data_IF_047573870966
#
_entry.id   IF_047573870966
#
_cell.length_a   1.000
_cell.length_b   1.000
_cell.length_c   1.000
_cell.angle_alpha   90.00
_cell.angle_beta   90.00
_cell.angle_gamma   90.00
#
_symmetry.space_group_name_H-M   'P 1'
#
loop_
_entity.id
_entity.type
_entity.pdbx_description
1 polymer ?
#
# COMPACT_ATOMS: atom_id res chain seq x y z
N UNK A 1 1.48 -0.18 -12.22
CA UNK A 1 2.54 -0.47 -11.55
C UNK A 1 2.52 -0.80 -10.11
N UNK A 2 3.70 -1.48 -9.94
CA UNK A 2 4.02 -2.17 -8.72
C UNK A 2 4.47 -0.96 -7.21
N UNK A 3 4.70 0.29 -7.93
CA UNK A 3 6.20 0.77 -7.16
C UNK A 3 6.93 0.26 -6.72
N UNK A 4 7.84 0.87 -6.12
CA UNK A 4 8.93 0.71 -5.89
C UNK A 4 9.36 -0.23 -4.58
N UNK A 5 8.54 -0.36 -3.50
CA UNK A 5 8.62 -1.69 -2.73
C UNK A 5 7.71 -2.80 -2.90
N UNK A 6 7.16 -2.56 -3.53
CA UNK A 6 6.79 -3.90 -4.59
C UNK A 6 8.17 -4.91 -5.65
N UNK A 7 9.17 -4.07 -6.37
CA UNK A 7 10.11 -4.67 -7.52
C UNK A 7 11.06 -4.89 -6.66
N UNK A 8 11.55 -4.21 -5.52
CA UNK A 8 12.42 -4.24 -4.47
C UNK A 8 12.16 -5.77 -4.20
N UNK A 9 11.02 -6.26 -3.38
CA UNK A 9 10.97 -7.65 -3.28
C UNK A 9 10.58 -8.56 -4.30
N UNK A 10 10.25 -8.46 -5.33
CA UNK A 10 10.42 -9.41 -6.59
C UNK A 10 11.41 -9.34 -6.85
N UNK A 11 12.77 -8.94 -6.87
CA UNK A 11 13.83 -8.64 -7.20
C UNK A 11 14.52 -9.52 -6.35
N UNK A 12 14.39 -9.52 -4.56
CA UNK A 12 14.90 -10.14 -3.62
C UNK A 12 14.66 -11.57 -3.99
N UNK A 13 13.01 -11.90 -3.85
CA UNK A 13 12.85 -13.04 -3.79
C UNK A 13 13.27 -13.80 -5.56
N UNK A 14 14.06 -13.23 -6.33
CA UNK A 14 14.28 -13.60 -7.84
C UNK A 14 15.87 -13.94 -7.04
N UNK A 15 16.74 -13.10 -6.66
CA UNK A 15 17.96 -13.58 -5.98
C UNK A 15 18.08 -14.63 -5.71
N UNK A 16 16.82 -14.57 -4.48
CA UNK A 16 17.13 -15.99 -3.44
C UNK A 16 16.58 -17.36 -3.85
N UNK A 17 15.68 -17.79 -4.76
CA UNK A 17 15.38 -18.14 -5.87
C UNK A 17 17.11 -18.86 -6.83
N UNK A 18 17.62 -17.89 -7.39
CA UNK A 18 18.25 -18.22 -8.58
C UNK A 18 19.77 -18.85 -7.60
N UNK A 19 20.25 -17.90 -6.81
CA UNK A 19 21.23 -18.63 -5.78
C UNK A 19 21.20 -19.52 -4.72
N UNK A 20 19.83 -20.16 -4.58
CA UNK A 20 19.86 -21.17 -3.57
C UNK A 20 19.79 -20.64 -1.91
N UNK A 21 19.20 -18.97 -1.63
CA UNK A 21 19.90 -18.70 -0.70
C UNK A 21 19.64 -19.12 0.42
N UNK A 22 17.87 -19.44 0.25
CA UNK A 22 16.87 -20.07 1.48
C UNK A 22 17.58 -20.76 2.84
N UNK A 23 18.41 -21.52 2.71
CA UNK A 23 18.84 -22.56 3.31
C UNK A 23 20.03 -22.92 3.16
N UNK A 24 20.93 -21.63 2.94
CA UNK A 24 22.40 -21.60 2.66
C UNK A 24 23.25 -21.71 4.41
N UNK A 25 21.99 -21.31 4.93
CA UNK A 25 23.13 -21.42 5.91
C UNK A 25 22.47 -22.44 7.34
N UNK A 26 23.18 -22.86 8.25
CA UNK A 26 22.48 -24.23 9.06
C UNK A 26 21.55 -23.27 9.62
N UNK A 27 21.81 -22.60 10.44
CA UNK A 27 21.41 -21.80 11.72
C UNK A 27 20.39 -20.50 11.31
N UNK A 28 20.31 -20.37 10.13
CA UNK A 28 19.48 -19.17 9.59
C UNK A 28 19.04 -19.33 8.46
N UNK A 29 17.94 -18.72 8.41
CA UNK A 29 16.52 -19.14 7.17
C UNK A 29 16.30 -17.58 6.74
N UNK A 30 16.98 -17.61 5.53
CA UNK A 30 16.35 -16.22 5.04
C UNK A 30 15.02 -16.51 3.71
N UNK A 31 14.17 -15.65 4.39
CA UNK A 31 12.86 -15.54 3.94
C UNK A 31 12.32 -14.21 3.04
N UNK A 32 11.83 -14.29 2.25
CA UNK A 32 10.47 -13.03 1.63
C UNK A 32 8.92 -13.38 2.47
N UNK A 33 8.53 -12.96 3.10
CA UNK A 33 7.39 -12.96 3.59
C UNK A 33 6.38 -13.55 3.00
N UNK A 34 5.07 -14.01 3.01
CA UNK A 34 4.24 -13.94 1.77
C UNK A 34 3.84 -12.62 1.66
N UNK A 35 3.37 -11.73 0.52
CA UNK A 35 3.07 -11.24 -0.27
C UNK A 35 2.29 -10.79 -0.89
N UNK A 36 1.15 -9.97 -0.74
CA UNK A 36 -0.33 -9.29 -1.40
C UNK A 36 0.58 -7.90 -2.41
N UNK A 37 0.53 -7.95 -3.62
CA UNK A 37 1.03 -6.66 -4.06
C UNK A 37 -0.82 -5.90 -4.76
N UNK A 38 -1.12 -4.99 -4.18
CA UNK A 38 -2.48 -4.20 -5.36
C UNK A 38 -1.64 -2.77 -6.25
N UNK A 39 -1.95 -3.56 -7.12
CA UNK A 39 -1.02 -2.08 -8.14
C UNK A 39 -1.80 -0.86 -8.43
N UNK A 40 -0.82 0.24 -9.07
CA UNK A 40 -1.52 1.33 -8.85
C UNK A 40 -3.25 1.66 -9.95
N UNK A 41 -3.22 0.81 -10.24
CA UNK A 41 -4.50 0.33 -11.02
C UNK A 41 -5.57 0.20 -10.28
N UNK A 42 -5.68 0.03 -8.79
CA UNK A 42 -6.84 -0.18 -7.78
C UNK A 42 -6.41 1.06 -7.38
N UNK A 43 -5.92 1.97 -7.24
CA UNK A 43 -5.91 3.59 -6.87
C UNK A 43 -6.87 4.17 -7.58
N UNK A 44 -6.33 3.74 -9.04
CA UNK A 44 -7.13 4.59 -9.33
C UNK A 44 -7.79 3.93 -9.92
N UNK A 45 -8.94 3.13 -10.20
CA UNK A 45 -10.22 2.46 -9.97
C UNK A 45 -10.76 3.35 -8.90
N UNK A 46 -10.46 2.83 -7.27
CA UNK A 46 -10.55 3.02 -5.97
C UNK A 46 -11.39 5.00 -6.34
N UNK A 47 -10.28 5.32 -6.41
CA UNK A 47 -10.81 7.22 -6.93
C UNK A 47 -12.11 7.37 -7.79
N UNK A 48 -12.28 6.85 -9.02
CA UNK A 48 -12.77 7.21 -10.24
C UNK A 48 -14.38 6.20 -9.23
N UNK A 49 -14.30 5.30 -8.98
CA UNK A 49 -15.27 4.78 -9.06
C UNK A 49 -16.11 5.10 -7.89
N UNK A 50 -15.61 5.52 -6.70
CA UNK A 50 -16.11 6.70 -6.05
C UNK A 50 -15.93 8.41 -5.83
N UNK A 51 -15.64 8.64 -6.87
CA UNK A 51 -15.88 10.19 -7.30
C UNK A 51 -15.19 10.97 -6.55
N UNK A 52 -13.76 10.27 -6.18
CA UNK A 52 -12.92 11.15 -5.37
C UNK A 52 -12.11 12.35 -5.53
N UNK A 53 -12.20 12.58 -7.15
CA UNK A 53 -11.00 13.33 -7.79
C UNK A 53 -11.12 14.60 -7.51
N UNK A 54 -12.36 15.17 -6.92
CA UNK A 54 -12.28 16.69 -6.15
C UNK A 54 -11.46 16.51 -5.26
N UNK A 55 -11.10 15.62 -4.29
CA UNK A 55 -10.04 15.98 -3.34
C UNK A 55 -8.86 16.07 -4.06
N UNK A 56 -8.28 16.38 -5.23
CA UNK A 56 -6.44 16.47 -5.54
C UNK A 56 -6.84 17.78 -5.86
N UNK A 57 -7.85 18.91 -5.36
CA UNK A 57 -7.82 20.44 -5.75
C UNK A 57 -8.63 20.90 -4.39
N UNK A 58 -9.72 19.88 -3.63
CA UNK A 58 -10.16 20.40 -2.99
C UNK A 58 -9.10 21.23 -1.50
N UNK A 59 -9.42 22.23 -0.67
CA UNK A 59 -9.54 22.78 0.39
C UNK A 59 -9.58 22.30 1.47
N UNK A 60 -9.34 21.09 1.99
CA UNK A 60 -10.18 20.06 2.76
C UNK A 60 -9.40 19.80 4.13
N UNK A 61 -9.70 18.90 5.38
CA UNK A 61 -8.72 18.70 6.23
C UNK A 61 -8.17 17.38 5.63
N UNK A 62 -7.00 16.90 6.73
CA UNK A 62 -7.00 15.74 6.26
C UNK A 62 -7.49 14.50 6.95
N UNK A 63 -8.15 14.72 7.61
CA UNK A 63 -9.22 14.29 8.52
C UNK A 63 -10.59 13.90 7.99
N UNK A 64 -11.03 14.63 7.37
CA UNK A 64 -12.21 15.31 6.11
C UNK A 64 -11.44 13.90 4.79
N UNK A 65 -10.47 14.47 4.63
CA UNK A 65 -10.27 13.17 3.61
C UNK A 65 -9.91 11.89 3.98
N UNK A 66 -9.51 11.40 5.29
CA UNK A 66 -9.87 10.18 5.56
C UNK A 66 -10.65 9.52 5.55
N UNK A 67 -12.05 10.61 6.23
CA UNK A 67 -13.22 10.10 6.36
C UNK A 67 -13.91 9.71 5.04
N UNK A 68 -13.84 10.46 4.31
CA UNK A 68 -14.34 10.41 2.64
C UNK A 68 -13.36 9.15 1.90
N UNK A 69 -12.67 8.87 2.24
CA UNK A 69 -11.85 7.57 1.51
C UNK A 69 -12.21 5.93 2.94
N UNK A 70 -12.39 6.40 3.98
CA UNK A 70 -12.59 5.05 4.55
C UNK A 70 -14.37 4.59 4.73
N UNK A 71 -14.84 5.83 3.90
CA UNK A 71 -16.52 5.46 3.90
C UNK A 71 -16.61 5.01 2.56
N UNK A 72 -15.58 5.13 1.42
CA UNK A 72 -15.58 4.77 0.13
C UNK A 72 -15.72 3.04 0.50
N UNK A 73 -15.70 2.42 -0.85
CA UNK A 73 -15.63 1.45 -1.01
C UNK A 73 -14.77 0.82 -2.17
N UNK A 74 -13.88 -0.64 -1.83
CA UNK A 74 -13.18 -1.00 -2.78
C UNK A 74 -13.30 -2.08 -3.55
N UNK A 75 -12.81 -1.97 -4.81
CA UNK A 75 -13.63 -2.75 -5.60
C UNK A 75 -13.74 -4.14 -5.48
N UNK A 76 -14.77 -4.98 -5.69
CA UNK A 76 -15.08 -5.99 -4.88
C UNK A 76 -14.10 -7.59 -5.30
N UNK A 77 -13.87 -6.90 -6.60
CA UNK A 77 -12.20 -8.23 -6.90
C UNK A 77 -11.02 -7.87 -6.34
N UNK A 78 -10.61 -6.69 -5.64
CA UNK A 78 -9.95 -6.58 -4.99
C UNK A 78 -10.34 -6.94 -3.39
N UNK A 79 -11.45 -7.10 -3.10
CA UNK A 79 -11.99 -7.70 -1.67
C UNK A 79 -12.01 -9.17 -1.51
N UNK A 80 -12.37 -9.81 -2.75
CA UNK A 80 -12.28 -11.38 -2.79
C UNK A 80 -10.86 -11.85 -3.16
N UNK A 81 -9.99 -11.17 -3.37
CA UNK A 81 -8.27 -11.02 -3.35
C UNK A 81 -8.15 -11.05 -2.11
N UNK A 82 -8.56 -10.06 -1.14
CA UNK A 82 -8.08 -9.68 0.07
C UNK A 82 -8.38 -11.07 1.13
N UNK A 83 -9.99 -11.37 0.73
CA UNK A 83 -10.58 -12.17 1.53
C UNK A 83 -9.51 -13.61 1.67
N UNK A 84 -8.96 -14.07 0.37
CA UNK A 84 -8.26 -15.20 0.07
C UNK A 84 -7.06 -14.72 0.55
N UNK A 85 -6.43 -14.08 0.52
CA UNK A 85 -4.85 -13.23 1.24
C UNK A 85 -5.10 -13.56 2.61
N UNK A 86 -6.08 -13.35 3.35
CA UNK A 86 -6.65 -13.68 4.88
C UNK A 86 -6.50 -15.29 4.88
N UNK A 87 -7.47 -15.54 4.30
CA UNK A 87 -7.91 -17.12 5.00
C UNK A 87 -6.36 -17.81 4.97
N UNK A 88 -5.51 -17.94 3.66
CA UNK A 88 -4.21 -18.63 3.37
C UNK A 88 -3.14 -18.34 4.33
N UNK A 89 -3.01 -17.10 4.75
CA UNK A 89 -2.25 -16.16 5.63
C UNK A 89 -2.19 -16.61 7.26
N UNK A 90 -3.35 -16.12 7.28
CA UNK A 90 -3.32 -15.89 9.08
C UNK A 90 -2.54 -15.93 9.75
N UNK A 91 -2.14 -14.79 9.59
CA UNK A 91 -0.94 -13.83 10.48
C UNK A 91 -1.70 -12.38 10.78
N UNK A 92 -0.63 -12.18 11.46
CA UNK A 92 -0.41 -10.27 11.61
C UNK A 92 -0.07 -9.61 10.05
N UNK A 93 -0.61 -8.88 9.81
CA UNK A 93 -0.36 -8.28 8.60
C UNK A 93 -0.22 -6.99 8.53
N UNK A 94 1.52 -6.32 7.85
CA UNK A 94 1.50 -5.03 7.61
C UNK A 94 1.36 -4.75 6.11
N UNK A 95 0.63 -3.05 6.25
CA UNK A 95 0.15 -2.49 5.00
C UNK A 95 0.84 -1.67 5.10
N UNK A 96 1.76 -1.19 3.65
CA UNK A 96 2.93 -0.90 3.33
C UNK A 96 2.29 0.14 1.73
N UNK A 97 2.80 1.26 2.17
CA UNK A 97 2.73 2.14 0.62
C UNK A 97 4.20 1.91 -0.15
N UNK A 98 3.78 1.72 -1.24
CA UNK A 98 4.67 1.34 -2.40
C UNK A 98 4.37 2.45 -3.67
N UNK A 99 4.84 4.04 -3.66
CA UNK A 99 4.59 4.52 -4.42
C UNK A 99 6.26 4.81 -5.62
N UNK A 100 5.94 5.55 -6.43
CA UNK A 100 7.69 5.44 -7.19
C UNK A 100 8.37 6.98 -7.14
N UNK A 101 7.52 7.47 -5.99
CA UNK A 101 8.41 8.60 -5.54
C UNK A 101 9.45 7.83 -4.11
N UNK A 102 9.32 7.20 -3.80
CA UNK A 102 9.26 6.47 -2.09
C UNK A 102 11.07 6.06 -2.55
N UNK A 103 11.33 5.61 -3.88
CA UNK A 103 12.64 4.97 -3.81
C UNK A 103 12.80 5.93 -5.17
N UNK A 104 13.12 7.46 -5.34
CA UNK A 104 13.79 8.21 -6.01
C UNK A 104 15.16 8.14 -5.49
N UNK A 105 16.15 8.03 -6.24
CA UNK A 105 17.57 8.47 -5.76
C UNK A 105 17.94 9.87 -5.56
N UNK A 106 17.26 10.42 -5.86
CA UNK A 106 16.99 12.27 -5.90
C UNK A 106 16.67 12.57 -4.68
N UNK A 107 16.03 12.10 -4.40
CA UNK A 107 15.07 13.07 -3.45
C UNK A 107 14.11 11.77 -2.53
N UNK A 108 14.19 11.66 -1.29
CA UNK A 108 14.08 10.58 -0.60
C UNK A 108 12.66 10.92 0.55
N UNK A 109 12.23 10.17 0.17
CA UNK A 109 10.42 10.11 0.18
C UNK A 109 10.52 9.09 1.76
N UNK A 110 11.02 8.91 2.39
CA UNK A 110 11.34 8.17 3.30
C UNK A 110 10.15 8.34 4.62
N UNK A 111 9.35 7.62 5.04
CA UNK A 111 8.07 8.12 6.17
C UNK A 111 6.94 9.38 5.64
N UNK A 112 6.74 9.91 4.66
CA UNK A 112 5.81 10.70 4.44
C UNK A 112 4.23 9.83 4.05
N UNK A 113 4.41 8.40 3.86
CA UNK A 113 2.84 7.85 3.74
C UNK A 113 3.37 7.10 5.22
N UNK A 114 2.50 6.23 5.62
CA UNK A 114 1.98 5.46 7.29
C UNK A 114 2.02 4.19 6.29
N UNK A 115 2.52 3.36 7.22
CA UNK A 115 2.30 2.37 7.12
C UNK A 115 1.56 1.27 8.37
N UNK A 116 0.72 0.76 8.13
CA UNK A 116 0.03 0.01 9.28
C UNK A 116 -0.02 -1.32 9.55
N UNK A 117 0.09 -1.78 11.08
CA UNK A 117 0.13 -3.13 11.78
C UNK A 117 -1.09 -3.42 11.67
N UNK A 118 -1.54 -4.54 11.04
CA UNK A 118 -3.18 -5.58 11.28
C UNK A 118 -2.65 -6.50 12.56
N UNK A 119 -2.96 -6.80 13.71
CA UNK A 119 -2.91 -7.54 14.12
C UNK A 119 -3.85 -9.06 13.38
N UNK A 120 -3.70 -10.28 13.60
CA UNK A 120 -4.30 -11.41 13.82
C UNK A 120 -5.95 -11.72 14.20
N UNK A 121 -6.51 -11.34 14.13
CA UNK A 121 -8.15 -11.34 14.08
C UNK A 121 -8.73 -12.90 14.26
N UNK A 122 -9.74 -13.85 15.00
CA UNK A 122 -10.02 -15.00 14.58
C UNK A 122 -11.48 -15.02 13.94
N UNK A 123 -11.96 -13.75 13.61
CA UNK A 123 -12.93 -13.20 12.70
C UNK A 123 -11.97 -12.71 11.76
N UNK A 124 -12.26 -13.36 10.33
CA UNK A 124 -11.82 -13.29 8.99
C UNK A 124 -12.57 -11.72 8.62
N UNK A 125 -13.34 -11.82 8.63
CA UNK A 125 -14.85 -10.78 8.39
C UNK A 125 -14.03 -9.66 9.15
N UNK A 126 -13.55 -9.36 10.76
CA UNK A 126 -12.96 -8.11 11.44
C UNK A 126 -11.58 -8.22 10.85
N UNK A 127 -10.59 -9.07 10.61
CA UNK A 127 -9.30 -8.32 9.75
C UNK A 127 -9.63 -8.40 8.72
N UNK A 128 -10.92 -8.41 7.87
CA UNK A 128 -10.89 -7.54 6.19
C UNK A 128 -11.06 -6.60 6.28
N UNK A 129 -12.31 -5.85 7.15
CA UNK A 129 -12.68 -4.75 7.55
C UNK A 129 -11.51 -3.98 8.15
N UNK A 130 -10.40 -4.29 9.05
CA UNK A 130 -9.09 -3.80 9.43
C UNK A 130 -8.03 -3.54 8.13
N UNK A 131 -8.05 -4.23 7.45
CA UNK A 131 -7.08 -4.29 6.72
C UNK A 131 -7.28 -3.85 5.45
N UNK A 132 -8.91 -3.92 4.79
CA UNK A 132 -9.89 -2.70 4.48
C UNK A 132 -9.35 -1.15 4.51
N UNK A 133 -9.72 -0.50 5.89
CA UNK A 133 -9.53 0.77 6.17
C UNK A 133 -7.76 0.95 5.81
N UNK A 134 -7.30 0.06 6.95
CA UNK A 134 -5.62 0.43 6.31
C UNK A 134 -5.36 0.82 5.23
N UNK A 135 -5.69 0.39 3.71
CA UNK A 135 -5.52 0.34 2.02
C UNK A 135 -6.28 1.68 2.17
N UNK A 136 -7.41 2.05 1.99
CA UNK A 136 -7.92 3.05 2.34
C UNK A 136 -7.43 4.69 2.86
N UNK A 137 -6.54 4.01 4.53
CA UNK A 137 -6.18 4.98 4.84
C UNK A 137 -4.49 5.34 4.54
N UNK A 138 -4.07 4.24 3.58
CA UNK A 138 -3.06 4.51 3.25
C UNK A 138 -3.23 5.51 1.55
N UNK A 139 -4.48 5.71 0.76
CA UNK A 139 -4.95 5.93 -0.42
C UNK A 139 -4.79 7.64 -0.25
N UNK A 140 -5.51 7.71 1.38
CA UNK A 140 -6.16 9.10 1.75
C UNK A 140 -4.65 9.74 1.76
N UNK A 141 -3.56 9.02 2.27
CA UNK A 141 -2.42 9.76 2.78
C UNK A 141 -2.05 10.48 1.55
N UNK A 142 -1.82 10.33 0.37
CA UNK A 142 -1.75 10.52 -0.56
C UNK A 142 -1.79 12.23 -1.22
N UNK A 143 -2.92 12.31 -0.44
CA UNK A 143 -3.77 13.83 -0.65
C UNK A 143 -3.49 14.76 0.55
N UNK A 144 -2.94 14.02 2.01
CA UNK A 144 -2.48 14.77 3.11
C UNK A 144 -1.71 16.16 3.11
N UNK A 145 -1.67 16.90 3.89
CA UNK A 145 -0.90 18.37 3.68
C UNK A 145 0.47 18.23 3.70
N UNK A 146 0.98 17.12 4.47
CA UNK A 146 2.63 16.61 4.43
C UNK A 146 2.81 16.26 3.33
N UNK A 147 1.88 15.08 2.28
CA UNK A 147 2.61 14.97 0.97
C UNK A 147 2.61 15.78 -0.08
N UNK A 148 1.20 16.78 -0.22
CA UNK A 148 0.81 17.57 -0.88
C UNK A 148 2.52 18.94 -0.52
N UNK A 149 2.67 19.48 0.19
CA UNK A 149 4.02 19.92 -0.06
C UNK A 149 4.93 19.39 -0.29
N UNK A 150 5.44 17.87 0.19
CA UNK A 150 6.35 17.20 -0.39
C UNK A 150 6.54 17.13 -1.98
N UNK A 151 5.82 16.68 -2.49
CA UNK A 151 5.19 16.72 -3.92
C UNK A 151 5.29 17.95 -4.81
N UNK A 152 5.36 18.86 -4.23
CA UNK A 152 5.05 20.26 -4.32
C UNK A 152 6.66 21.02 -4.55
N UNK A 153 7.24 20.46 -3.43
CA UNK A 153 8.64 21.08 -3.67
C UNK A 153 10.02 20.07 -4.18
N UNK A 154 9.53 19.15 -4.37
CA UNK A 154 9.87 18.47 -5.32
C UNK A 154 9.69 18.05 -6.85
N UNK A 155 8.79 19.08 -7.03
CA UNK A 155 8.63 19.22 -8.79
C UNK A 155 7.78 18.82 -9.35
N UNK A 156 7.10 17.90 -8.54
CA UNK A 156 6.12 16.54 -9.16
C UNK A 156 4.73 17.01 -8.73
N UNK A 157 3.98 16.59 -9.82
CA UNK A 157 2.20 16.67 -9.99
C UNK A 157 1.63 15.87 -8.99
N UNK A 158 0.66 16.37 -8.21
CA UNK A 158 -0.11 15.64 -7.39
C UNK A 158 -0.76 14.95 -8.42
N UNK A 159 -1.79 15.00 -9.09
CA UNK A 159 -2.61 14.03 -10.29
C UNK A 159 -1.81 13.24 -10.71
N UNK A 160 -0.42 13.18 -10.58
CA UNK A 160 0.11 11.79 -11.18
C UNK A 160 0.71 11.10 -10.24
N UNK A 161 0.66 11.50 -8.92
CA UNK A 161 1.16 10.52 -7.99
C UNK A 161 -0.32 9.27 -7.60
N UNK A 162 0.82 8.28 -7.74
CA UNK A 162 -0.66 6.85 -8.35
C UNK A 162 0.77 6.28 -6.71
N UNK A 163 -1.04 5.56 -5.74
CA UNK A 163 0.03 4.70 -4.91
C UNK A 163 -0.62 2.91 -5.31
N UNK A 164 0.48 2.15 -5.30
CA UNK A 164 0.66 1.00 -5.29
C UNK A 164 0.36 0.35 -3.65
N UNK A 165 0.22 -0.92 -3.01
CA UNK A 165 0.62 -1.24 -1.37
C UNK A 165 0.48 -2.38 -1.82
N UNK A 166 1.44 -2.82 -0.49
CA UNK A 166 2.12 -3.92 -0.44
C UNK A 166 1.34 -4.31 0.95
N UNK A 167 1.09 -5.40 1.00
CA UNK A 167 0.63 -6.51 1.89
C UNK A 167 1.40 -7.77 2.46
N UNK A 168 1.91 -7.55 3.62
CA UNK A 168 2.67 -8.32 3.64
C UNK A 168 2.12 -9.05 5.24
#
# INVERSE_FOLDING_TARGET
SLGGKARGLAFLNHILQKYELYDHWEDVRVLVPRTLVITTEYFDRFIKDNGLQYVINADISDEDILSEFVASSLPEDLNRALRKFIHYTRKPLAVRSSSKLEDSYYQPFAGVYSTYMIPHACDEHQQLRMLSKAIKSVYASVYYASSRAYITASANVISEEKMAIVVQ
#
